data_IF_419313078230
#
_entry.id   IF_419313078230
#
_cell.length_a   1.000
_cell.length_b   1.000
_cell.length_c   1.000
_cell.angle_alpha   90.00
_cell.angle_beta   90.00
_cell.angle_gamma   90.00
#
_symmetry.space_group_name_H-M   'P 1'
#
loop_
_entity.id
_entity.type
_entity.pdbx_description
1 polymer ?
#
# COMPACT_ATOMS: atom_id res chain seq x y z
N UNK A 1 -13.36 -15.08 2.54
CA UNK A 1 -12.26 -14.83 3.10
C UNK A 1 -12.68 -14.78 4.72
N UNK A 2 -11.72 -14.54 5.43
CA UNK A 2 -11.86 -14.71 7.10
C UNK A 2 -10.94 -13.99 7.62
N UNK A 3 -10.96 -13.51 8.89
CA UNK A 3 -9.97 -12.55 9.29
C UNK A 3 -10.19 -13.04 10.76
N UNK A 4 -9.02 -13.40 12.11
CA UNK A 4 -9.30 -13.79 12.98
C UNK A 4 -7.96 -12.94 13.59
N UNK A 5 -8.50 -12.50 14.44
CA UNK A 5 -7.56 -11.27 15.69
C UNK A 5 -7.37 -12.04 16.64
N UNK A 6 -5.72 -12.21 16.96
CA UNK A 6 -5.64 -13.36 17.50
C UNK A 6 -5.05 -12.18 19.32
N UNK A 7 -4.95 -11.24 18.78
CA UNK A 7 -4.39 -10.13 20.25
C UNK A 7 -4.27 -8.93 19.74
N UNK A 8 -4.53 -8.25 20.68
CA UNK A 8 -3.72 -6.54 21.00
C UNK A 8 -2.77 -6.15 21.69
N UNK A 9 -2.44 -4.90 21.69
CA UNK A 9 -1.61 -4.49 22.70
C UNK A 9 -1.35 -2.78 22.06
N UNK A 10 -2.62 -2.27 23.48
CA UNK A 10 -3.31 -1.07 23.06
C UNK A 10 -4.04 -1.52 21.88
N UNK A 11 -3.68 -0.62 21.22
CA UNK A 11 -4.26 -0.41 19.80
C UNK A 11 -3.97 -0.84 18.65
N UNK A 12 -2.74 -1.66 18.87
CA UNK A 12 -2.18 -2.39 18.20
C UNK A 12 -2.35 -3.54 17.95
N UNK A 13 -2.92 -4.26 16.90
CA UNK A 13 -3.97 -5.73 16.33
C UNK A 13 -2.77 -6.65 15.64
N UNK A 14 -2.72 -7.99 16.43
CA UNK A 14 -2.07 -8.83 15.47
C UNK A 14 -3.34 -9.80 14.90
N UNK A 15 -3.46 -10.13 13.76
CA UNK A 15 -4.11 -11.11 13.36
C UNK A 15 -4.19 -11.96 11.83
N UNK A 16 -4.59 -12.85 11.92
CA UNK A 16 -4.30 -13.58 10.57
C UNK A 16 -5.54 -13.58 9.19
N UNK A 17 -5.68 -12.95 7.99
CA UNK A 17 -5.99 -13.04 7.44
C UNK A 17 -5.82 -14.30 6.17
N UNK A 18 -7.14 -14.78 6.02
CA UNK A 18 -6.87 -16.36 4.93
C UNK A 18 -7.73 -16.04 3.63
N UNK A 19 -7.20 -15.98 2.96
CA UNK A 19 -7.39 -16.08 1.60
C UNK A 19 -7.26 -17.08 0.58
N UNK A 20 -7.94 -17.10 -0.43
CA UNK A 20 -7.95 -18.67 -1.40
C UNK A 20 -6.33 -18.48 -1.81
N UNK A 21 -5.40 -18.00 -1.91
CA UNK A 21 -3.70 -18.16 -2.24
C UNK A 21 -3.29 -18.10 -0.96
N UNK A 22 -3.77 -17.91 0.25
CA UNK A 22 -2.99 -18.45 1.68
C UNK A 22 -3.28 -17.66 2.77
N UNK A 23 -2.54 -17.32 3.99
CA UNK A 23 -2.71 -16.82 4.92
C UNK A 23 -2.02 -15.68 4.85
N UNK A 24 -2.09 -14.35 5.43
CA UNK A 24 -1.37 -13.39 5.50
C UNK A 24 -1.46 -13.24 7.18
N UNK A 25 -0.44 -13.04 7.62
CA UNK A 25 -0.39 -12.68 9.15
C UNK A 25 -0.01 -10.87 9.09
N UNK A 26 -1.42 -10.45 10.00
CA UNK A 26 -1.17 -8.84 9.93
C UNK A 26 -0.52 -8.16 11.24
N UNK A 27 -0.21 -7.34 11.48
CA UNK A 27 -0.17 -6.48 10.76
C UNK A 27 1.32 -6.58 9.63
N UNK A 28 0.94 -6.20 8.17
CA UNK A 28 1.27 -6.81 6.84
C UNK A 28 1.53 -5.64 5.99
N UNK A 29 2.72 -5.51 5.25
CA UNK A 29 3.42 -4.58 4.19
C UNK A 29 2.75 -5.08 3.28
N UNK A 30 1.87 -4.38 1.73
CA UNK A 30 2.05 -4.63 0.60
C UNK A 30 3.23 -3.89 -0.61
N UNK A 31 4.04 -4.71 -0.97
CA UNK A 31 4.97 -4.33 -1.86
C UNK A 31 4.03 -4.18 -3.14
N UNK A 32 4.16 -3.01 -3.80
CA UNK A 32 3.36 -2.19 -5.07
C UNK A 32 3.92 -2.90 -6.03
N UNK A 33 2.81 -3.57 -7.29
CA UNK A 33 3.36 -4.29 -8.27
C UNK A 33 2.57 -3.64 -9.78
N UNK A 34 2.83 -2.58 -10.04
CA UNK A 34 1.96 -1.60 -10.69
C UNK A 34 1.47 -2.49 -12.00
N UNK A 35 2.41 -2.78 -12.56
CA UNK A 35 2.04 -4.18 -13.77
C UNK A 35 2.13 -5.23 -13.42
N UNK A 36 1.74 -5.87 -12.35
CA UNK A 36 1.84 -6.93 -12.14
C UNK A 36 3.17 -7.88 -11.86
N UNK A 37 4.20 -6.50 -11.37
CA UNK A 37 5.86 -6.52 -11.14
C UNK A 37 6.08 -6.18 -10.28
N UNK A 38 6.49 -6.04 -8.92
CA UNK A 38 7.32 -5.46 -7.89
C UNK A 38 8.48 -4.63 -8.70
N UNK A 39 8.90 -3.61 -8.57
CA UNK A 39 9.52 -3.32 -9.36
C UNK A 39 11.55 -3.77 -9.19
N UNK A 40 11.69 -4.22 -10.24
CA UNK A 40 13.00 -5.12 -10.40
C UNK A 40 13.32 -6.19 -8.90
N UNK A 41 11.76 -6.73 -8.96
CA UNK A 41 11.85 -8.09 -8.14
C UNK A 41 10.99 -9.10 -9.01
N UNK A 42 11.72 -10.39 -9.22
CA UNK A 42 11.24 -11.15 -9.29
C UNK A 42 9.88 -12.09 -8.55
N UNK A 43 9.05 -12.67 -8.57
CA UNK A 43 8.14 -13.38 -7.42
C UNK A 43 8.98 -13.91 -6.50
N UNK A 44 10.08 -15.40 -6.52
CA UNK A 44 11.16 -15.83 -5.76
C UNK A 44 11.50 -14.80 -5.24
N UNK A 45 12.29 -13.59 -5.21
CA UNK A 45 12.64 -12.78 -4.72
C UNK A 45 11.63 -11.96 -3.39
N UNK A 46 10.43 -11.56 -3.97
CA UNK A 46 9.59 -11.16 -2.86
C UNK A 46 9.61 -12.33 -1.96
N UNK A 47 9.43 -13.16 -2.22
CA UNK A 47 9.44 -14.79 -1.32
C UNK A 47 10.47 -14.73 -0.50
N UNK A 48 11.70 -14.98 -1.12
CA UNK A 48 12.80 -14.43 -0.21
C UNK A 48 12.86 -13.51 0.84
N UNK A 49 12.25 -12.40 0.68
CA UNK A 49 12.18 -11.33 1.48
C UNK A 49 11.40 -11.22 2.37
N UNK A 50 10.09 -12.46 2.58
CA UNK A 50 9.06 -12.48 3.22
C UNK A 50 7.99 -11.98 3.13
N UNK A 51 7.57 -11.26 1.77
CA UNK A 51 6.45 -10.70 0.94
C UNK A 51 5.87 -11.67 1.38
N UNK A 52 3.83 -11.79 1.79
CA UNK A 52 3.07 -13.02 1.79
C UNK A 52 1.84 -12.56 0.89
N UNK A 53 1.66 -11.00 0.58
CA UNK A 53 0.46 -10.51 -0.55
C UNK A 53 1.10 -9.12 -1.11
N UNK A 54 0.91 -9.10 -2.32
CA UNK A 54 1.34 -8.09 -3.18
C UNK A 54 -0.14 -7.07 -3.59
N UNK A 55 0.27 -6.08 -4.26
CA UNK A 55 -0.68 -5.04 -4.47
C UNK A 55 -0.21 -4.83 -6.23
N UNK A 56 -1.49 -5.60 -6.87
CA UNK A 56 -1.72 -4.89 -8.44
C UNK A 56 -2.38 -3.78 -8.77
N UNK A 57 -2.00 -2.78 -9.53
CA UNK A 57 -2.53 -1.59 -9.62
C UNK A 57 -3.67 -2.09 -11.09
N UNK A 58 -4.97 -2.16 -10.68
CA UNK A 58 -5.79 -2.28 -12.07
C UNK A 58 -6.42 -1.43 -12.68
N UNK A 59 -5.91 0.06 -12.92
CA UNK A 59 -5.82 0.76 -14.39
C UNK A 59 -4.82 0.42 -15.17
N UNK A 60 -3.62 0.49 -14.53
CA UNK A 60 -2.54 -0.21 -15.45
C UNK A 60 -2.58 -1.28 -15.86
N UNK A 61 -3.01 -2.41 -14.81
CA UNK A 61 -3.51 -3.49 -15.63
C UNK A 61 -4.18 -4.01 -17.20
N UNK A 62 -5.00 -2.85 -17.15
CA UNK A 62 -6.65 -2.80 -17.70
C UNK A 62 -6.01 -2.49 -18.93
N UNK A 63 -5.16 -1.03 -18.81
CA UNK A 63 -4.32 -0.62 -20.34
C UNK A 63 -3.38 -1.22 -20.72
N UNK A 64 -2.76 -2.25 -20.12
CA UNK A 64 -1.36 -2.66 -20.23
C UNK A 64 -0.84 -3.89 -19.64
N UNK A 65 -1.06 -5.10 -19.52
CA UNK A 65 -0.95 -5.59 -21.32
C UNK A 65 -2.36 -5.59 -21.56
N UNK A 66 -3.37 -5.38 -20.54
CA UNK A 66 -4.86 -5.52 -21.08
C UNK A 66 -5.99 -7.15 -20.71
N UNK A 67 -7.02 -6.93 -20.69
CA UNK A 67 -7.85 -7.59 -19.94
C UNK A 67 -7.46 -9.44 -20.90
N UNK A 68 -7.45 -9.37 -22.04
CA UNK A 68 -7.55 -10.34 -23.05
C UNK A 68 -6.51 -11.25 -22.50
N UNK A 69 -4.65 -10.54 -22.45
CA UNK A 69 -3.95 -11.53 -22.05
C UNK A 69 -3.94 -12.02 -20.30
N UNK A 70 -4.51 -11.19 -19.74
CA UNK A 70 -4.05 -11.75 -18.01
C UNK A 70 -4.91 -13.07 -17.93
N UNK A 71 -6.63 -12.34 -18.46
CA UNK A 71 -7.81 -13.45 -18.99
C UNK A 71 -7.46 -15.25 -19.16
N UNK A 72 -6.10 -14.78 -20.23
CA UNK A 72 -5.96 -16.04 -21.17
C UNK A 72 -4.96 -16.97 -19.98
N UNK A 73 -4.02 -15.92 -19.11
CA UNK A 73 -3.63 -16.91 -17.72
C UNK A 73 -4.10 -17.15 -16.77
N UNK A 74 -5.73 -17.16 -16.77
CA UNK A 74 -6.28 -17.47 -15.62
C UNK A 74 -6.64 -16.46 -14.45
N UNK A 75 -5.89 -14.97 -15.13
CA UNK A 75 -5.96 -14.40 -14.38
C UNK A 75 -4.44 -14.08 -14.07
N UNK A 76 -4.46 -12.53 -12.70
CA UNK A 76 -2.97 -12.45 -12.23
C UNK A 76 -2.00 -13.03 -11.90
N UNK A 77 -2.42 -13.78 -11.12
CA UNK A 77 -1.54 -14.55 -10.49
C UNK A 77 -1.00 -16.12 -11.88
N UNK A 78 -1.91 -16.32 -12.92
CA UNK A 78 -1.05 -17.42 -13.38
C UNK A 78 -0.24 -16.05 -14.16
N UNK A 79 -0.71 -15.30 -14.83
CA UNK A 79 0.02 -14.20 -15.78
C UNK A 79 1.27 -13.73 -15.45
N UNK A 80 1.56 -13.71 -13.86
CA UNK A 80 2.92 -12.91 -13.01
C UNK A 80 3.96 -13.76 -12.39
N UNK A 81 3.21 -15.09 -12.66
CA UNK A 81 3.97 -16.31 -11.46
C UNK A 81 3.88 -16.20 -9.77
N UNK A 82 2.92 -15.74 -9.31
CA UNK A 82 2.82 -15.25 -8.03
C UNK A 82 1.65 -16.38 -7.43
N UNK A 83 2.09 -17.05 -6.41
CA UNK A 83 0.94 -18.49 -6.21
C UNK A 83 0.22 -17.73 -4.15
N UNK A 84 0.43 -16.31 -3.78
CA UNK A 84 0.19 -15.81 -2.73
C UNK A 84 -0.80 -14.79 -3.46
N UNK A 85 -1.61 -14.20 -1.93
CA UNK A 85 -2.58 -13.39 -2.28
C UNK A 85 -1.83 -12.02 -2.89
N UNK A 86 -3.09 -11.53 -3.91
CA UNK A 86 -3.06 -10.07 -4.38
C UNK A 86 -4.34 -9.62 -4.02
N UNK A 87 -3.79 -8.40 -3.96
CA UNK A 87 -5.38 -6.97 -3.39
C UNK A 87 -5.31 -6.17 -4.96
N UNK A 88 -5.82 -5.72 -5.44
CA UNK A 88 -6.19 -4.67 -6.46
C UNK A 88 -6.68 -3.89 -5.98
N UNK A 89 -5.70 -2.57 -6.45
CA UNK A 89 -7.03 -1.41 -6.51
C UNK A 89 -7.90 -1.08 -6.83
N UNK A 90 -8.74 -0.34 -6.91
CA UNK A 90 -10.04 0.35 -8.07
C UNK A 90 -9.85 0.83 -9.09
N UNK A 91 -9.11 1.19 -9.32
CA UNK A 91 -8.47 2.57 -10.30
C UNK A 91 -8.67 3.79 -10.21
N UNK A 92 -9.31 3.90 -9.20
CA UNK A 92 -9.61 5.09 -8.98
C UNK A 92 -8.90 6.04 -9.11
N UNK A 93 -7.40 6.23 -7.86
CA UNK A 93 -6.82 6.99 -7.58
C UNK A 93 -6.29 7.23 -8.66
N UNK A 94 -5.54 6.42 -9.66
CA UNK A 94 -5.12 6.57 -10.91
C UNK A 94 -5.81 7.03 -11.91
N UNK A 95 -6.95 7.37 -12.22
CA UNK A 95 -7.94 8.23 -12.55
C UNK A 95 -7.67 9.52 -12.24
N UNK A 96 -7.76 9.47 -11.06
CA UNK A 96 -7.35 10.96 -10.51
C UNK A 96 -6.28 11.85 -10.33
N UNK A 97 -5.54 10.86 -10.35
CA UNK A 97 -4.30 11.70 -10.48
C UNK A 97 -3.89 12.12 -12.61
N UNK A 98 -4.60 11.67 -13.28
CA UNK A 98 -4.95 12.39 -14.54
C UNK A 98 -5.21 14.21 -14.92
N UNK A 99 -5.58 14.24 -13.54
CA UNK A 99 -5.96 15.72 -13.29
C UNK A 99 -6.99 15.98 -14.42
N UNK A 100 -6.59 17.18 -15.33
CA UNK A 100 -7.86 17.59 -16.05
C UNK A 100 -7.68 16.87 -17.12
N UNK A 101 -7.65 15.82 -17.35
CA UNK A 101 -7.98 15.21 -18.55
C UNK A 101 -8.86 13.93 -18.23
N UNK A 102 -9.60 14.38 -16.79
CA UNK A 102 -10.30 13.50 -16.37
C UNK A 102 -12.13 14.36 -16.53
N UNK A 103 -13.08 13.52 -16.86
CA UNK A 103 -14.66 14.03 -16.18
C UNK A 103 -15.33 13.10 -15.23
N UNK A 104 -15.21 13.25 -13.88
CA UNK A 104 -15.99 12.34 -13.18
C UNK A 104 -18.05 12.88 -13.27
N UNK A 105 -18.80 12.43 -13.29
CA UNK A 105 -20.20 12.03 -12.97
C UNK A 105 -20.84 11.47 -12.40
N UNK A 106 -22.25 11.07 -12.14
CA UNK A 106 -22.49 10.33 -10.74
C UNK A 106 -22.41 8.62 -11.57
N UNK A 107 -22.11 8.86 -12.69
CA UNK A 107 -21.92 7.31 -13.54
C UNK A 107 -20.82 6.96 -13.67
N UNK A 108 -19.56 7.62 -13.49
CA UNK A 108 -18.34 7.35 -13.46
C UNK A 108 -17.29 8.32 -13.95
N UNK A 109 -16.10 7.72 -14.47
CA UNK A 109 -15.14 8.78 -14.55
C UNK A 109 -14.56 8.54 -16.27
N UNK A 110 -15.01 9.47 -16.69
CA UNK A 110 -14.35 9.69 -18.58
C UNK A 110 -13.05 10.24 -18.63
N UNK A 111 -11.95 9.56 -19.97
CA UNK A 111 -10.71 10.13 -19.69
C UNK A 111 -9.93 9.01 -20.94
N UNK A 112 -8.88 10.52 -21.21
CA UNK A 112 -8.68 10.19 -22.27
C UNK A 112 -6.53 8.90 -21.75
N UNK A 113 -6.90 7.58 -22.50
CA UNK A 113 -5.58 7.16 -22.12
C UNK A 113 -4.78 7.12 -22.35
N UNK A 114 -3.64 7.56 -21.25
CA UNK A 114 -2.50 7.77 -21.30
C UNK A 114 -1.60 7.15 -22.17
N UNK A 115 -2.11 6.15 -22.81
CA UNK A 115 -1.15 5.04 -23.93
C UNK A 115 -1.19 5.33 -25.01
N UNK A 116 -2.59 5.58 -25.05
CA UNK A 116 -2.93 5.81 -26.96
C UNK A 116 -3.77 6.96 -27.14
N UNK A 117 -4.28 7.62 -26.47
CA UNK A 117 -5.22 8.61 -26.60
C UNK A 117 -6.47 8.03 -26.08
N UNK A 118 -6.68 7.08 -26.20
CA UNK A 118 -8.64 6.63 -26.39
C UNK A 118 -9.22 7.14 -25.65
N UNK A 119 -10.69 7.42 -26.01
CA UNK A 119 -11.73 8.09 -24.62
C UNK A 119 -12.07 6.91 -23.86
N UNK A 120 -12.06 6.72 -22.66
CA UNK A 120 -12.61 5.52 -21.98
C UNK A 120 -13.65 5.68 -20.93
N UNK A 121 -14.13 4.84 -20.44
CA UNK A 121 -15.34 5.43 -19.09
C UNK A 121 -15.18 4.38 -18.19
N UNK A 122 -14.48 4.84 -17.01
CA UNK A 122 -14.19 3.66 -15.76
C UNK A 122 -15.57 4.11 -15.19
N UNK A 123 -16.38 2.83 -14.86
CA UNK A 123 -17.47 3.07 -13.51
C UNK A 123 -17.37 2.11 -12.79
N UNK A 124 -17.71 2.35 -11.74
CA UNK A 124 -18.12 0.97 -10.69
C UNK A 124 -18.36 -0.29 -11.11
N UNK A 125 -19.25 -0.50 -12.07
CA UNK A 125 -19.57 -2.04 -12.57
C UNK A 125 -17.91 -2.20 -13.76
N UNK A 126 -17.56 -1.07 -14.06
CA UNK A 126 -16.18 -1.74 -15.00
C UNK A 126 -15.40 -1.98 -14.17
N UNK A 127 -14.94 -1.56 -12.79
CA UNK A 127 -13.94 -1.49 -12.48
C UNK A 127 -14.21 -3.05 -11.55
N UNK A 128 -14.98 -3.37 -11.14
CA UNK A 128 -15.41 -4.52 -10.79
C UNK A 128 -15.27 -5.52 -11.91
N UNK A 129 -16.06 -5.47 -12.66
CA UNK A 129 -15.46 -6.57 -13.83
C UNK A 129 -13.58 -6.49 -14.44
N UNK A 130 -13.32 -5.37 -14.39
CA UNK A 130 -11.80 -5.70 -14.57
C UNK A 130 -11.15 -6.09 -13.35
N UNK A 131 -11.62 -6.12 -12.12
CA UNK A 131 -10.90 -6.65 -10.19
C UNK A 131 -11.15 -8.60 -11.04
N UNK A 132 -12.60 -8.71 -11.66
CA UNK A 132 -12.86 -10.07 -11.75
C UNK A 132 -11.71 -10.84 -12.53
N UNK A 133 -11.60 -10.16 -13.77
CA UNK A 133 -10.59 -10.72 -14.88
C UNK A 133 -9.42 -10.84 -14.56
N UNK A 134 -8.97 -9.83 -13.22
CA UNK A 134 -7.59 -10.09 -12.94
C UNK A 134 -7.49 -11.19 -11.53
N UNK A 135 -8.71 -11.57 -11.29
CA UNK A 135 -9.07 -12.33 -10.30
C UNK A 135 -7.93 -12.61 -9.04
N UNK A 136 -7.75 -11.15 -8.64
CA UNK A 136 -7.08 -10.89 -6.76
C UNK A 136 -7.86 -11.74 -5.70
N UNK A 137 -7.34 -11.68 -4.95
CA UNK A 137 -8.03 -12.23 -3.30
C UNK A 137 -8.78 -11.14 -2.74
N UNK A 138 -8.35 -9.92 -2.66
CA UNK A 138 -8.94 -8.86 -2.16
C UNK A 138 -9.27 -7.63 -2.94
N UNK A 139 -10.57 -7.62 -3.73
CA UNK A 139 -11.07 -6.29 -4.54
C UNK A 139 -11.34 -5.07 -3.47
N UNK A 140 -10.85 -3.89 -4.33
CA UNK A 140 -11.57 -2.72 -3.66
C UNK A 140 -12.53 -1.92 -4.39
N UNK A 141 -13.44 -1.51 -3.94
CA UNK A 141 -14.46 -0.86 -4.32
C UNK A 141 -13.98 0.11 -4.87
N UNK A 142 -14.36 0.73 -6.40
CA UNK A 142 -14.52 1.98 -6.98
C UNK A 142 -14.83 3.41 -5.82
N UNK A 143 -14.12 4.31 -6.16
CA UNK A 143 -14.32 5.20 -4.76
C UNK A 143 -13.60 6.48 -6.03
N UNK A 144 -13.59 8.08 -5.28
CA UNK A 144 -13.33 9.10 -5.21
C UNK A 144 -12.08 9.64 -4.35
N UNK A 145 -11.13 9.68 -4.78
CA UNK A 145 -10.14 10.26 -3.73
C UNK A 145 -10.04 12.12 -3.52
N UNK A 146 -10.54 13.07 -2.81
CA UNK A 146 -10.84 13.90 -2.99
C UNK A 146 -9.36 14.56 -2.74
N UNK A 147 -8.68 15.68 -3.54
CA UNK A 147 -7.81 16.58 -3.30
C UNK A 147 -7.58 17.02 -2.07
N UNK A 148 -6.14 17.45 -1.80
CA UNK A 148 -5.74 18.16 -0.74
C UNK A 148 -5.22 19.45 -0.93
N UNK A 149 -5.69 20.70 -1.02
CA UNK A 149 -6.47 21.13 0.20
C UNK A 149 -7.98 21.00 -0.33
N UNK A 150 -9.11 20.50 0.26
CA UNK A 150 -10.22 20.45 0.32
C UNK A 150 -11.21 21.16 1.41
N UNK A 151 -12.27 22.10 0.43
CA UNK A 151 -13.20 22.64 1.50
C UNK A 151 -14.20 21.41 1.98
N UNK A 152 -15.54 21.33 3.16
CA UNK A 152 -15.42 20.31 3.98
C UNK A 152 -17.06 20.00 2.80
N UNK A 153 -17.71 21.08 2.01
CA UNK A 153 -17.93 20.61 0.97
C UNK A 153 -17.64 20.19 -0.05
N UNK A 154 -17.22 20.14 -0.70
CA UNK A 154 -16.09 19.49 -1.68
C UNK A 154 -15.80 17.94 -1.48
N UNK A 155 -15.16 17.89 -0.33
CA UNK A 155 -15.00 17.00 0.47
C UNK A 155 -16.11 15.34 1.20
N UNK A 156 -17.74 16.35 1.27
CA UNK A 156 -18.57 15.76 1.25
C UNK A 156 -19.29 15.52 0.41
N UNK A 157 -19.54 16.19 -0.84
CA UNK A 157 -19.47 15.56 -2.21
C UNK A 157 -19.40 14.68 -2.72
N UNK A 158 -17.53 14.46 -2.74
CA UNK A 158 -17.07 13.33 -3.34
C UNK A 158 -17.31 12.17 -2.24
N UNK A 159 -17.09 12.43 -1.16
CA UNK A 159 -17.23 10.61 -0.10
C UNK A 159 -18.88 10.11 -0.35
N UNK A 160 -19.85 11.22 -0.48
CA UNK A 160 -21.59 11.11 -0.87
C UNK A 160 -21.46 10.53 -2.37
N UNK A 161 -20.84 10.23 -3.31
CA UNK A 161 -20.41 9.74 -4.63
C UNK A 161 -19.57 8.56 -4.28
N UNK A 162 -19.02 8.72 -3.09
CA UNK A 162 -17.44 7.33 -3.66
C UNK A 162 -18.82 6.51 -2.77
N UNK A 163 -19.62 6.89 -1.81
CA UNK A 163 -20.92 5.95 -1.45
C UNK A 163 -21.88 5.47 -1.99
N UNK A 164 -22.07 5.97 -3.41
CA UNK A 164 -22.81 5.34 -4.49
C UNK A 164 -22.26 4.69 -5.13
N UNK A 165 -21.27 4.74 -5.08
CA UNK A 165 -20.00 4.28 -5.95
C UNK A 165 -19.57 2.50 -5.22
N UNK A 166 -19.49 2.79 -4.33
CA UNK A 166 -19.69 1.36 -2.89
C UNK A 166 -20.44 0.47 -3.02
N UNK A 167 -21.84 1.55 -3.00
CA UNK A 167 -23.33 0.52 -3.34
C UNK A 167 -22.63 -0.30 -4.59
N UNK A 168 -22.64 0.27 -5.24
CA UNK A 168 -22.88 -0.18 -6.98
C UNK A 168 -21.93 -1.08 -7.07
N UNK A 169 -20.66 -1.11 -6.66
CA UNK A 169 -19.40 -1.92 -6.67
C UNK A 169 -19.85 -2.85 -5.85
N UNK A 170 -20.45 -2.65 -4.81
CA UNK A 170 -21.16 -4.29 -4.04
C UNK A 170 -21.91 -5.20 -4.55
N UNK A 171 -22.85 -4.35 -5.59
CA UNK A 171 -23.82 -4.75 -6.44
C UNK A 171 -23.05 -5.99 -7.59
N UNK A 172 -22.47 -5.25 -8.17
CA UNK A 172 -21.73 -5.53 -9.49
C UNK A 172 -20.46 -6.57 -9.27
N UNK A 173 -20.27 -6.62 -7.93
CA UNK A 173 -19.26 -7.74 -7.16
C UNK A 173 -19.85 -9.30 -7.14
N UNK A 174 -21.02 -9.49 -7.01
CA UNK A 174 -22.10 -10.39 -6.90
C UNK A 174 -21.50 -11.59 -7.40
N UNK A 175 -21.84 -12.92 -6.40
CA UNK A 175 -21.25 -13.92 -7.69
C UNK A 175 -19.61 -14.21 -7.71
N UNK A 176 -18.60 -13.17 -7.04
CA UNK A 176 -17.70 -13.46 -7.09
C UNK A 176 -16.58 -13.70 -5.98
N UNK A 177 -16.40 -14.53 -5.24
CA UNK A 177 -15.89 -15.34 -4.47
C UNK A 177 -14.83 -14.68 -3.93
N UNK A 178 -14.14 -13.69 -4.33
CA UNK A 178 -13.31 -12.71 -3.46
C UNK A 178 -13.53 -11.95 -2.38
N UNK A 179 -12.77 -11.62 -1.90
CA UNK A 179 -13.09 -10.02 -0.55
C UNK A 179 -13.30 -8.83 -1.19
N UNK A 180 -14.26 -8.42 -1.12
CA UNK A 180 -14.48 -6.76 -1.17
C UNK A 180 -14.64 -5.84 -0.40
N UNK A 181 -13.58 -4.99 -0.32
CA UNK A 181 -13.58 -4.04 0.47
C UNK A 181 -13.58 -2.58 0.67
N UNK A 182 -14.77 -1.98 1.48
CA UNK A 182 -15.34 -0.86 1.33
C UNK A 182 -13.81 0.38 1.16
N UNK A 183 -14.05 1.72 1.03
CA UNK A 183 -12.97 2.11 1.06
C UNK A 183 -13.94 3.70 1.85
N UNK A 184 -13.59 4.08 3.36
CA UNK A 184 -14.00 5.56 3.71
C UNK A 184 -12.87 6.70 3.62
N UNK A 185 -13.78 7.59 3.06
CA UNK A 185 -13.29 8.30 2.41
C UNK A 185 -13.77 10.44 3.36
N UNK A 186 -13.84 11.27 3.00
CA UNK A 186 -14.59 12.46 3.90
C UNK A 186 -13.22 13.46 4.14
N UNK A 187 -11.96 13.87 3.17
CA UNK A 187 -11.10 14.18 3.78
C UNK A 187 -10.23 14.42 5.13
N UNK A 188 -10.29 15.70 5.63
CA UNK A 188 -9.66 16.07 6.85
C UNK A 188 -10.97 16.56 7.72
N UNK A 189 -11.66 15.28 7.59
CA UNK A 189 -12.91 16.16 8.27
C UNK A 189 -13.81 14.64 8.95
N UNK A 190 -13.31 14.83 10.24
CA UNK A 190 -14.03 13.53 11.24
C UNK A 190 -15.69 13.32 10.87
N UNK A 191 -16.28 14.47 10.74
CA UNK A 191 -18.02 13.90 10.63
C UNK A 191 -18.26 13.21 9.59
N UNK A 192 -17.46 13.62 8.13
CA UNK A 192 -17.56 13.30 6.99
C UNK A 192 -16.70 11.51 7.13
N UNK A 193 -15.97 11.70 7.59
CA UNK A 193 -15.25 10.02 8.22
C UNK A 193 -16.71 9.66 8.43
N UNK A 194 -16.99 9.55 9.87
CA UNK A 194 -17.65 8.93 10.21
C UNK A 194 -19.47 8.69 9.56
N UNK A 195 -20.01 9.39 8.83
CA UNK A 195 -20.88 9.16 7.64
C UNK A 195 -20.64 8.51 6.72
N UNK A 196 -19.18 8.05 6.51
CA UNK A 196 -18.36 7.19 5.39
C UNK A 196 -18.78 6.03 5.53
N UNK A 197 -18.17 6.14 6.92
CA UNK A 197 -17.95 4.77 7.64
C UNK A 197 -19.31 4.11 7.54
N UNK A 198 -19.85 5.05 8.46
CA UNK A 198 -21.78 4.48 9.11
C UNK A 198 -22.48 4.15 7.37
N UNK A 199 -22.18 4.58 6.08
CA UNK A 199 -22.39 4.02 5.09
C UNK A 199 -22.06 2.76 4.71
N UNK A 200 -20.83 2.70 4.90
CA UNK A 200 -20.03 1.49 4.11
C UNK A 200 -20.52 0.07 4.59
N UNK A 201 -20.96 0.16 6.47
CA UNK A 201 -21.20 -0.63 7.28
C UNK A 201 -22.47 -1.13 6.82
N UNK A 202 -24.03 0.03 6.80
CA UNK A 202 -24.96 -0.36 6.05
C UNK A 202 -24.70 -1.47 4.98
N UNK A 203 -23.58 -1.35 3.97
CA UNK A 203 -23.21 -1.53 2.45
C UNK A 203 -23.04 -3.46 3.05
N UNK A 204 -22.04 -3.62 3.96
CA UNK A 204 -21.64 -4.45 4.20
C UNK A 204 -20.63 -4.92 3.22
N UNK A 205 -19.05 -4.96 3.61
CA UNK A 205 -17.93 -5.31 3.16
C UNK A 205 -16.93 -6.75 4.02
N UNK A 206 -16.34 -7.32 3.58
CA UNK A 206 -15.30 -7.78 3.66
C UNK A 206 -14.29 -7.30 5.33
N UNK A 207 -14.08 -6.01 4.56
CA UNK A 207 -12.69 -5.31 5.12
C UNK A 207 -12.69 -4.15 5.05
N UNK A 208 -12.20 -2.91 5.67
CA UNK A 208 -12.20 -1.16 5.27
C UNK A 208 -11.24 -0.77 5.26
N UNK A 209 -10.63 -0.04 3.92
CA UNK A 209 -10.08 0.74 3.80
C UNK A 209 -10.13 2.11 4.43
N UNK A 210 -9.01 3.24 4.52
CA UNK A 210 -9.02 4.43 5.06
C UNK A 210 -8.16 4.87 3.65
N UNK A 211 -9.12 5.54 2.80
CA UNK A 211 -8.48 6.29 1.63
C UNK A 211 -8.55 8.01 2.09
N UNK A 212 -7.95 8.53 1.20
CA UNK A 212 -7.60 9.99 0.82
C UNK A 212 -7.11 10.71 1.76
N UNK A 213 -5.99 9.72 2.37
CA UNK A 213 -5.00 10.01 3.17
C UNK A 213 -3.42 9.72 2.41
N UNK A 214 -2.51 10.72 2.83
CA UNK A 214 -1.26 11.02 2.30
C UNK A 214 -1.33 11.48 0.71
N UNK A 215 -1.91 12.44 0.45
CA UNK A 215 -2.38 13.23 -0.77
C UNK A 215 -1.71 14.56 -0.91
N UNK A 216 -1.15 14.76 0.20
CA UNK A 216 -0.64 16.15 0.35
C UNK A 216 -0.99 16.77 1.76
N UNK A 217 -1.33 16.18 2.69
CA UNK A 217 -2.08 16.78 3.81
C UNK A 217 -0.56 16.59 4.86
N UNK A 218 -0.61 18.13 5.71
CA UNK A 218 0.12 18.08 7.13
C UNK A 218 0.11 16.67 7.52
N UNK A 219 1.52 15.88 8.29
CA UNK A 219 1.74 14.43 9.36
C UNK A 219 0.47 14.74 10.23
N UNK A 220 0.82 16.26 10.85
CA UNK A 220 -0.29 16.04 11.87
C UNK A 220 -1.86 15.72 11.53
N UNK A 221 -2.06 16.17 11.02
CA UNK A 221 -3.69 16.05 9.97
C UNK A 221 -4.00 15.00 9.85
N UNK A 222 -3.15 13.85 8.45
CA UNK A 222 -3.66 12.66 8.89
C UNK A 222 -3.33 12.13 10.00
N UNK A 223 -2.58 12.09 11.06
CA UNK A 223 -2.08 11.49 12.43
C UNK A 223 -3.63 11.46 13.04
N UNK A 224 -4.64 12.73 13.12
CA UNK A 224 -5.53 13.24 14.21
C UNK A 224 -6.46 12.44 13.07
N UNK A 225 -6.72 12.23 11.81
CA UNK A 225 -7.79 11.58 11.04
C UNK A 225 -7.56 10.12 11.54
N UNK A 226 -6.72 9.44 11.14
CA UNK A 226 -6.33 8.10 11.84
C UNK A 226 -6.67 7.93 13.08
N UNK A 227 -6.34 8.39 13.90
CA UNK A 227 -6.31 7.93 15.56
C UNK A 227 -7.89 8.63 15.87
N UNK A 228 -8.46 9.16 14.63
CA UNK A 228 -9.90 9.14 14.90
C UNK A 228 -11.11 8.06 14.25
N UNK A 229 -10.51 8.24 12.95
CA UNK A 229 -11.28 6.74 12.22
C UNK A 229 -11.07 5.56 12.46
N UNK A 230 -9.80 4.93 12.54
CA UNK A 230 -9.40 3.40 12.67
C UNK A 230 -9.87 2.84 14.11
N UNK A 231 -10.51 3.53 15.50
CA UNK A 231 -10.90 2.80 16.42
C UNK A 231 -12.46 2.93 16.21
N UNK A 232 -12.94 3.46 15.16
CA UNK A 232 -14.59 2.69 14.59
C UNK A 232 -14.73 1.91 13.84
N UNK A 233 -13.82 1.71 13.22
CA UNK A 233 -13.69 0.64 12.00
C UNK A 233 -13.95 -0.75 12.73
N UNK A 234 -14.99 -1.37 12.54
CA UNK A 234 -15.64 -2.62 12.54
C UNK A 234 -13.88 -3.66 13.57
N UNK A 235 -13.83 -4.34 14.73
CA UNK A 235 -13.10 -4.89 15.53
C UNK A 235 -12.84 -6.29 14.48
N UNK A 236 -14.33 -6.84 13.67
CA UNK A 236 -13.91 -7.87 13.65
C UNK A 236 -13.49 -8.11 12.13
N UNK A 237 -12.87 -7.01 11.35
CA UNK A 237 -12.71 -6.75 10.04
C UNK A 237 -11.08 -6.33 9.74
N UNK A 238 -10.46 -6.76 8.72
CA UNK A 238 -9.10 -6.28 8.66
C UNK A 238 -9.01 -4.56 8.48
N UNK A 239 -8.48 -3.66 8.77
CA UNK A 239 -8.27 -2.51 8.54
C UNK A 239 -6.78 -1.94 7.44
N UNK A 240 -7.25 -1.25 6.32
CA UNK A 240 -5.98 -1.29 5.48
C UNK A 240 -5.67 0.33 5.17
N UNK A 241 -4.98 0.64 5.85
CA UNK A 241 -4.35 1.96 5.03
C UNK A 241 -4.00 2.52 3.79
N UNK A 242 -4.05 2.95 3.27
CA UNK A 242 -4.00 3.30 2.13
C UNK A 242 -2.72 4.28 1.38
N UNK A 243 -1.93 3.57 0.71
CA UNK A 243 -0.58 4.22 0.36
C UNK A 243 0.29 4.81 1.09
N UNK A 244 -0.25 4.37 2.36
CA UNK A 244 0.74 5.26 3.33
C UNK A 244 1.87 3.88 3.95
N UNK A 245 3.04 4.26 3.78
CA UNK A 245 4.35 5.49 4.06
C UNK A 245 5.75 5.20 4.19
N UNK A 246 5.78 5.83 4.90
CA UNK A 246 7.67 5.32 5.62
C UNK A 246 7.34 4.99 6.74
N UNK A 247 9.15 4.04 7.27
CA UNK A 247 8.68 3.20 8.06
C UNK A 247 8.47 3.98 9.65
N UNK A 248 8.71 4.97 10.15
CA UNK A 248 7.57 6.13 11.19
C UNK A 248 5.87 6.00 10.81
N UNK A 249 5.57 6.10 9.69
CA UNK A 249 3.84 5.87 9.64
C UNK A 249 3.88 4.15 9.99
N UNK A 250 4.24 3.46 9.30
CA UNK A 250 4.07 2.05 9.32
C UNK A 250 3.51 1.80 10.94
N UNK A 251 4.76 1.95 11.46
CA UNK A 251 4.66 2.01 13.43
C UNK A 251 3.43 3.19 13.90
N UNK A 252 3.67 4.15 13.46
CA UNK A 252 2.66 4.78 14.25
C UNK A 252 1.11 4.32 13.49
N UNK A 253 0.99 3.93 12.49
CA UNK A 253 -0.15 3.60 12.37
C UNK A 253 -0.75 2.01 12.84
N UNK A 254 0.12 1.22 12.36
CA UNK A 254 -0.33 0.36 13.53
C UNK A 254 -0.45 0.25 15.08
N UNK A 255 0.14 1.39 15.48
CA UNK A 255 -0.02 1.84 17.07
C UNK A 255 -1.46 2.79 16.87
N UNK A 256 -2.08 2.94 15.80
CA UNK A 256 -3.80 3.18 15.98
C UNK A 256 -4.61 2.14 15.35
N UNK A 257 -3.61 1.17 15.20
CA UNK A 257 -4.78 -0.24 14.86
C UNK A 257 -5.15 -0.44 13.58
N UNK A 258 -4.32 -0.27 12.72
CA UNK A 258 -3.99 -0.71 11.11
C UNK A 258 -3.38 -2.03 11.46
N UNK A 259 -4.15 -2.88 10.17
CA UNK A 259 -3.67 -3.87 9.71
C UNK A 259 -2.88 -4.29 8.81
N UNK A 260 -2.98 -3.73 7.81
CA UNK A 260 -2.56 -3.81 5.84
C UNK A 260 -2.22 -2.36 6.07
N UNK A 261 -1.30 -2.67 4.81
CA UNK A 261 -0.30 -0.87 4.34
C UNK A 261 0.35 -1.49 2.98
N UNK A 262 0.03 -0.56 2.06
CA UNK A 262 0.55 -0.23 0.71
C UNK A 262 1.36 1.27 0.76
N UNK A 263 2.67 0.71 0.01
CA UNK A 263 2.91 2.16 -0.68
C UNK A 263 4.64 1.81 -1.45
N UNK A 264 4.14 2.83 -2.17
CA UNK A 264 5.43 3.17 -3.18
C UNK A 264 6.96 3.47 -2.82
N UNK A 265 6.81 3.98 -2.28
CA UNK A 265 8.08 4.50 -1.33
C UNK A 265 9.19 3.34 -1.13
N UNK A 266 9.31 2.55 -0.72
CA UNK A 266 10.41 1.46 -0.64
C UNK A 266 10.89 1.75 -2.05
N UNK A 267 9.74 0.95 -2.99
CA UNK A 267 10.77 0.97 -4.40
C UNK A 267 11.07 2.06 -5.41
N UNK A 268 10.51 3.13 -4.83
CA UNK A 268 10.17 4.81 -5.72
C UNK A 268 11.97 5.04 -5.05
N UNK A 269 11.86 5.06 -4.05
CA UNK A 269 13.11 5.90 -3.08
C UNK A 269 14.32 4.86 -3.59
N UNK A 270 14.07 3.43 -3.89
CA UNK A 270 15.68 2.67 -4.04
C UNK A 270 16.24 3.45 -5.50
N UNK A 271 15.18 3.16 -6.38
CA UNK A 271 15.67 3.58 -7.38
C UNK A 271 16.13 5.46 -7.49
N UNK A 272 15.63 6.32 -6.91
CA UNK A 272 16.32 7.65 -6.76
C UNK A 272 17.53 7.12 -5.89
N UNK A 273 18.21 6.05 -5.33
CA UNK A 273 19.34 5.86 -4.31
C UNK A 273 19.04 6.17 -2.39
N UNK A 274 17.56 6.29 -2.07
CA UNK A 274 17.47 7.05 -0.98
C UNK A 274 16.88 5.34 -0.12
N UNK A 275 17.53 4.78 0.61
CA UNK A 275 17.29 3.79 1.33
C UNK A 275 17.35 3.34 2.75
N UNK A 276 15.78 3.09 3.36
CA UNK A 276 15.61 2.97 4.98
C UNK A 276 16.66 1.88 5.86
N UNK A 277 16.96 2.04 6.34
CA UNK A 277 18.05 1.28 8.02
C UNK A 277 17.64 1.67 8.54
N UNK A 278 17.88 0.61 9.74
CA UNK A 278 17.13 0.52 11.15
C UNK A 278 17.82 1.63 11.85
N UNK A 279 19.24 2.46 11.40
CA UNK A 279 19.13 3.84 11.97
C UNK A 279 19.13 4.88 11.62
N UNK A 280 18.04 5.18 10.60
CA UNK A 280 17.58 5.87 10.03
C UNK A 280 18.01 5.99 8.22
N UNK A 281 17.93 7.26 7.54
CA UNK A 281 17.55 7.26 5.98
C UNK A 281 19.15 7.22 5.04
N UNK A 282 19.50 6.13 4.08
CA UNK A 282 20.54 7.07 3.67
C UNK A 282 20.79 7.32 2.34
N UNK A 283 21.18 8.39 2.07
CA UNK A 283 21.08 8.96 0.45
C UNK A 283 22.43 8.36 -0.29
N UNK A 284 22.35 7.47 -1.08
CA UNK A 284 23.51 7.10 -1.97
C UNK A 284 24.76 8.16 -2.64
N UNK A 285 23.92 8.87 -2.97
CA UNK A 285 24.61 9.81 -3.91
C UNK A 285 25.64 10.83 -3.16
N UNK A 286 25.64 11.03 -2.30
CA UNK A 286 26.40 11.24 -0.94
C UNK A 286 27.65 11.25 -1.28
N UNK A 287 28.60 11.68 -1.35
CA UNK A 287 29.91 12.17 -1.70
C UNK A 287 30.64 11.07 -0.49
N UNK A 288 30.46 11.41 0.47
CA UNK A 288 30.87 10.00 1.96
C UNK A 288 30.74 8.90 1.63
N UNK A 289 30.04 8.42 0.78
CA UNK A 289 30.42 6.73 0.54
C UNK A 289 30.80 6.46 -0.35
N UNK A 290 31.62 7.51 -1.30
CA UNK A 290 32.42 6.78 -2.42
C UNK A 290 33.43 5.66 -2.05
N UNK A 291 34.05 5.94 -1.19
CA UNK A 291 35.07 4.95 -0.50
C UNK A 291 34.70 3.97 0.88
N UNK A 292 33.09 4.32 1.07
CA UNK A 292 32.72 3.30 2.04
C UNK A 292 32.56 1.81 2.13
N UNK A 293 33.33 1.30 2.75
CA UNK A 293 33.32 -0.43 2.09
C UNK A 293 32.12 -1.01 3.40
N UNK A 294 31.81 -0.08 4.12
CA UNK A 294 30.94 -1.40 5.03
C UNK A 294 29.39 -1.27 4.25
N UNK A 295 28.59 -2.40 4.58
CA UNK A 295 27.23 -2.29 4.05
C UNK A 295 26.65 -1.18 4.52
N UNK A 296 25.18 -1.08 4.06
CA UNK A 296 23.96 -0.25 4.00
C UNK A 296 23.74 -0.38 5.44
N UNK A 297 23.13 -1.51 6.03
CA UNK A 297 22.92 -1.42 7.50
C UNK A 297 23.65 -3.00 8.06
N UNK A 298 25.03 -2.53 8.77
CA UNK A 298 25.66 -3.51 9.52
C UNK A 298 24.58 -5.08 10.19
N UNK A 299 23.38 -4.68 10.52
CA UNK A 299 22.68 -5.49 11.20
C UNK A 299 21.79 -6.11 10.15
N UNK A 300 21.49 -6.11 9.04
CA UNK A 300 20.14 -6.03 7.69
C UNK A 300 21.03 -7.36 6.94
N UNK A 301 19.91 -8.71 7.37
CA UNK A 301 20.23 -9.94 6.68
C UNK A 301 20.00 -9.80 5.16
N UNK A 302 19.65 -9.14 4.41
CA UNK A 302 19.22 -8.93 3.01
C UNK A 302 20.55 -9.50 1.86
N UNK A 303 20.35 -9.54 1.13
CA UNK A 303 21.09 -9.75 -0.50
C UNK A 303 21.96 -8.96 -0.60
N UNK A 304 21.27 -7.63 -0.42
CA UNK A 304 22.37 -6.83 -0.40
C UNK A 304 23.53 -6.05 0.20
N UNK A 305 23.21 -6.29 1.49
CA UNK A 305 24.14 -5.83 2.83
C UNK A 305 25.05 -7.24 3.10
N UNK A 306 24.94 -8.27 2.99
CA UNK A 306 25.29 -9.63 3.05
C UNK A 306 26.51 -9.08 2.07
N UNK A 307 26.61 -9.09 0.48
CA UNK A 307 27.42 -8.90 -0.39
C UNK A 307 28.37 -7.52 -0.85
N UNK A 308 27.84 -6.46 -0.79
CA UNK A 308 28.20 -4.98 -1.49
C UNK A 308 28.20 -3.94 0.01
N UNK A 309 29.36 -3.26 -0.56
CA UNK A 309 29.64 -2.14 -0.04
C UNK A 309 28.56 -0.85 -0.33
N UNK A 310 28.40 0.42 0.72
CA UNK A 310 27.93 1.38 0.31
C UNK A 310 28.73 1.81 -0.97
N UNK A 311 29.92 2.14 -1.04
CA UNK A 311 30.74 2.30 -1.98
C UNK A 311 30.29 1.58 -3.56
N UNK A 312 30.21 0.41 -3.66
CA UNK A 312 30.13 0.07 -4.65
C UNK A 312 28.22 -0.02 -5.23
N UNK A 313 27.47 0.46 -3.73
CA UNK A 313 26.11 0.81 -4.78
C UNK A 313 26.03 2.43 -4.84
N UNK A 314 27.05 3.30 -4.08
CA UNK A 314 26.87 4.57 -4.50
C UNK A 314 27.19 4.70 -5.99
N UNK A 315 28.60 4.06 -6.77
CA UNK A 315 28.91 3.88 -8.21
C UNK A 315 27.92 3.17 -9.22
N UNK A 316 27.18 2.15 -8.39
CA UNK A 316 26.20 1.63 -9.58
C UNK A 316 24.76 2.80 -9.79
N UNK A 317 24.73 3.54 -8.50
CA UNK A 317 23.76 4.69 -8.58
C UNK A 317 24.31 5.80 -9.39
N UNK A 318 25.54 5.93 -9.55
CA UNK A 318 26.18 7.31 -9.97
C UNK A 318 26.07 7.17 -11.58
N UNK A 319 26.04 5.68 -11.85
CA UNK A 319 26.43 5.35 -13.48
C UNK A 319 25.25 4.76 -13.80
N UNK A 320 24.40 5.03 -13.20
CA UNK A 320 22.92 4.48 -13.85
C UNK A 320 22.64 3.32 -13.80
N UNK A 321 23.38 2.13 -13.40
CA UNK A 321 23.29 0.79 -13.59
C UNK A 321 22.32 0.50 -12.86
N UNK A 322 21.23 -0.67 -13.79
CA UNK A 322 20.23 -1.04 -13.24
C UNK A 322 20.35 -2.02 -11.82
N UNK A 323 21.57 -2.84 -12.04
CA UNK A 323 22.13 -3.86 -10.44
C UNK A 323 21.87 -3.23 -9.51
N UNK A 324 22.16 -1.51 -9.67
CA UNK A 324 22.04 -0.66 -8.51
C UNK A 324 20.35 -0.56 -7.76
N UNK A 325 19.50 -0.06 -8.73
CA UNK A 325 18.09 0.21 -8.08
C UNK A 325 17.58 -1.00 -7.72
N UNK A 326 18.00 -2.52 -8.43
CA UNK A 326 17.69 -3.58 -7.76
C UNK A 326 18.02 -4.35 -6.84
N UNK A 327 19.26 -4.05 -6.44
CA UNK A 327 19.81 -4.20 -4.88
C UNK A 327 19.39 -3.40 -3.79
N UNK A 328 19.44 -2.02 -4.32
CA UNK A 328 18.48 -0.81 -3.01
C UNK A 328 16.95 -1.48 -3.56
N UNK A 329 16.57 -1.80 -3.87
CA UNK A 329 14.96 -2.51 -3.76
C UNK A 329 15.02 -3.29 -2.99
N UNK A 330 15.50 -4.17 -3.29
CA UNK A 330 15.68 -5.49 -2.69
C UNK A 330 15.71 -5.06 -0.87
N UNK A 331 16.71 -4.47 -0.79
CA UNK A 331 17.23 -3.92 0.50
C UNK A 331 15.78 -3.10 1.37
N UNK A 332 15.30 -2.23 0.36
CA UNK A 332 14.48 -1.48 1.26
C UNK A 332 13.15 -2.45 1.06
N UNK A 333 12.64 -3.11 0.60
CA UNK A 333 11.59 -4.24 0.84
C UNK A 333 11.92 -5.06 2.03
N UNK A 334 13.07 -5.70 1.42
CA UNK A 334 13.54 -6.75 2.94
C UNK A 334 13.69 -5.71 4.49
N UNK A 335 13.97 -4.85 4.11
CA UNK A 335 13.64 -3.70 5.87
C UNK A 335 12.03 -3.93 6.25
N UNK A 336 11.31 -3.21 5.07
CA UNK A 336 9.49 -3.26 5.72
C UNK A 336 8.83 -4.55 5.71
N UNK A 337 9.69 -5.69 5.33
CA UNK A 337 9.07 -6.78 5.70
C UNK A 337 9.66 -7.50 7.35
N UNK A 338 10.93 -7.11 7.31
CA UNK A 338 11.57 -7.30 8.65
C UNK A 338 11.59 -6.12 10.37
N UNK A 339 10.51 -5.30 9.60
CA UNK A 339 9.94 -3.92 10.38
C UNK A 339 8.89 -4.68 10.72
N UNK A 340 7.67 -4.98 10.05
CA UNK A 340 6.14 -5.73 10.21
C UNK A 340 6.45 -6.97 10.93
N UNK A 341 7.50 -7.50 10.47
CA UNK A 341 7.84 -8.87 11.58
C UNK A 341 7.99 -8.54 13.10
N UNK A 342 8.83 -7.06 13.10
CA UNK A 342 9.20 -7.49 14.60
C UNK A 342 8.31 -6.59 15.06
N UNK A 343 7.37 -5.56 14.72
CA UNK A 343 6.01 -5.59 14.96
C UNK A 343 5.28 -6.70 15.55
N UNK A 344 4.45 -7.65 14.75
CA UNK A 344 3.96 -8.69 14.60
C UNK A 344 4.73 -9.23 16.32
N UNK A 345 5.35 -9.70 16.55
CA UNK A 345 6.03 -10.31 18.02
C UNK A 345 6.40 -9.33 18.55
N UNK A 346 6.37 -8.29 18.85
CA UNK A 346 6.23 -7.06 19.82
C UNK A 346 5.01 -7.39 20.30
N UNK A 347 3.80 -6.88 19.76
CA UNK A 347 2.10 -7.14 20.08
C UNK A 347 2.05 -8.77 20.32
N UNK A 348 2.48 -9.49 19.59
CA UNK A 348 2.75 -10.99 20.34
C UNK A 348 3.11 -11.20 22.19
N UNK A 349 4.33 -10.16 22.02
CA UNK A 349 4.52 -10.18 23.66
C UNK A 349 4.29 -9.22 24.51
N UNK A 350 3.18 -8.16 24.36
CA UNK A 350 3.01 -7.01 24.42
C UNK A 350 3.91 -6.20 25.23
N UNK A 351 5.26 -5.94 24.00
CA UNK A 351 6.22 -5.07 23.93
C UNK A 351 5.66 -3.67 22.85
N UNK A 352 4.78 -3.71 22.43
CA UNK A 352 4.66 -2.60 21.58
C UNK A 352 5.10 -1.23 21.54
N UNK A 353 4.80 -0.57 22.86
CA UNK A 353 4.75 0.24 23.19
C UNK A 353 6.94 0.51 23.09
N UNK A 354 7.29 -0.59 23.64
CA UNK A 354 8.62 -0.07 23.84
C UNK A 354 9.44 -0.54 22.54
N UNK A 355 8.93 -1.10 21.58
CA UNK A 355 9.33 -1.49 20.25
C UNK A 355 9.35 -0.36 19.74
N UNK A 356 8.25 0.64 20.11
CA UNK A 356 8.17 2.06 19.22
C UNK A 356 9.19 2.97 19.48
N UNK A 357 9.25 2.86 20.70
CA UNK A 357 9.73 3.93 21.42
C UNK A 357 11.98 3.28 20.82
N UNK A 358 12.07 2.60 20.98
CA UNK A 358 13.35 1.50 20.76
C UNK A 358 13.05 1.89 18.67
N UNK A 359 12.44 1.59 18.28
CA UNK A 359 12.23 2.01 16.97
C UNK A 359 12.82 3.82 16.78
N UNK A 360 12.16 4.43 17.25
CA UNK A 360 12.31 5.75 16.36
C UNK A 360 14.14 6.54 17.35
N UNK A 361 14.45 6.00 18.35
CA UNK A 361 15.48 6.41 19.77
C UNK A 361 16.67 5.42 18.14
N UNK A 362 16.65 4.07 17.35
CA UNK A 362 17.33 4.16 17.05
C UNK A 362 17.32 4.96 15.47
N UNK A 363 16.20 5.07 14.87
CA UNK A 363 15.92 5.95 13.50
C UNK A 363 16.67 7.33 13.88
N UNK A 364 17.00 7.68 14.58
CA UNK A 364 17.66 8.98 15.46
C UNK A 364 18.67 8.89 14.93
N UNK A 365 19.83 8.13 15.31
CA UNK A 365 20.94 7.81 15.30
C UNK A 365 21.94 8.73 14.06
N UNK A 366 21.50 7.94 12.59
CA UNK A 366 22.56 8.53 11.54
C UNK A 366 21.67 10.05 11.47
N UNK A 367 20.66 10.75 12.13
CA UNK A 367 20.01 11.93 11.63
C UNK A 367 21.42 13.03 13.15
N UNK A 368 22.01 12.01 14.20
CA UNK A 368 22.70 12.84 14.79
C UNK A 368 23.88 13.00 14.09
N UNK A 369 24.14 12.05 13.45
CA UNK A 369 25.59 12.07 12.81
C UNK A 369 25.99 12.60 11.09
N UNK A 370 25.61 13.93 11.20
CA UNK A 370 26.10 14.77 9.66
C UNK A 370 27.46 15.20 9.02
N UNK A 371 27.84 14.15 9.56
CA UNK A 371 29.41 14.02 8.93
C UNK A 371 29.71 13.62 7.13
#
# INVERSE_FOLDING_TARGET
MKFALHRTDGAARRGTLTLAHGAVETPVFMPVGTYGSVKAMSPAELEEIGARVILGNTFHLWLRPGLEVIGAHGGLHGFIGWNRPILTDSGGFQVFSLGALRKITEEGVRFASPVNGDRLFLTPEESMRIQRVLNSDVVMVFDECTPFPATEREAADSMRLSLRWAERSRRAHDGNPNALFGIVQGGMYEALREESLAGLERIGFDGYAIGGLSVGEPKADMLRILAHTTPRLPADRPRYLMGVGTPEDLVAGVGAGVDMFDCVLPTRNARNGWLFTRFGDIRLKNARYRSDTRPLDETCACYCCRNFSRAYLHHLQRVNEILGARLATIHNLFYYQWLMAGIRTAIEGGTFAAFAAQFHADRARLAADPA
#
